data_IF_908502734984
#
_entry.id   IF_908502734984
#
_cell.length_a   1.000
_cell.length_b   1.000
_cell.length_c   1.000
_cell.angle_alpha   90.00
_cell.angle_beta   90.00
_cell.angle_gamma   90.00
#
_symmetry.space_group_name_H-M   'P 1'
#
loop_
_entity.id
_entity.type
_entity.pdbx_description
1 polymer ?
#
# COMPACT_ATOMS: atom_id res chain seq x y z
N UNK A 1 4.40 -10.55 -6.32
CA UNK A 1 5.62 -10.13 -5.76
C UNK A 1 7.04 -10.87 -5.56
N UNK A 2 6.80 -11.85 -3.65
CA UNK A 2 7.75 -12.86 -3.46
C UNK A 2 8.77 -13.62 -4.19
N UNK A 3 8.37 -14.31 -5.44
CA UNK A 3 9.15 -14.81 -6.71
C UNK A 3 10.20 -13.37 -7.69
N UNK A 4 9.83 -12.80 -7.65
CA UNK A 4 10.10 -11.50 -7.80
C UNK A 4 11.57 -10.54 -7.65
N UNK A 5 10.57 -10.40 -6.32
CA UNK A 5 11.74 -9.13 -5.63
C UNK A 5 12.73 -9.67 -4.37
N UNK A 6 11.89 -10.86 -3.78
CA UNK A 6 12.85 -10.87 -2.76
C UNK A 6 12.34 -10.58 -1.77
N UNK A 7 12.49 -11.00 -0.66
CA UNK A 7 12.58 -10.73 1.07
C UNK A 7 13.91 -10.13 1.32
N UNK A 8 13.81 -8.28 1.76
CA UNK A 8 15.56 -7.78 1.98
C UNK A 8 15.80 -8.35 3.27
N UNK A 9 17.19 -9.23 3.30
CA UNK A 9 18.19 -9.36 4.18
C UNK A 9 19.29 -8.99 3.99
N UNK A 10 20.17 -8.34 4.98
CA UNK A 10 21.58 -8.05 5.01
C UNK A 10 22.44 -9.18 4.61
N UNK A 11 22.34 -10.37 5.07
CA UNK A 11 23.14 -11.50 4.96
C UNK A 11 22.91 -12.14 3.81
N UNK A 12 21.40 -12.31 3.46
CA UNK A 12 20.55 -12.71 2.13
C UNK A 12 20.33 -14.35 2.93
N UNK A 13 19.90 -14.96 1.49
CA UNK A 13 19.55 -16.62 2.11
C UNK A 13 20.79 -17.38 2.64
N UNK A 14 20.02 -17.72 4.37
CA UNK A 14 21.46 -18.59 4.95
C UNK A 14 20.98 -20.14 5.27
N UNK A 15 19.74 -20.62 4.32
CA UNK A 15 19.03 -21.78 4.66
C UNK A 15 18.42 -21.75 3.41
N UNK A 16 17.67 -23.23 3.55
CA UNK A 16 16.50 -24.08 2.52
C UNK A 16 14.98 -23.62 3.10
N UNK A 17 14.38 -23.27 2.78
CA UNK A 17 12.86 -23.17 3.52
C UNK A 17 12.25 -24.39 3.26
N UNK A 18 11.69 -25.04 4.41
CA UNK A 18 11.38 -26.07 4.63
C UNK A 18 10.17 -26.36 3.59
N UNK A 19 8.87 -25.69 2.85
CA UNK A 19 7.95 -26.10 2.64
C UNK A 19 8.24 -25.17 1.25
N UNK A 20 9.03 -24.94 0.79
CA UNK A 20 9.53 -23.83 -0.62
C UNK A 20 8.23 -24.30 -1.75
N UNK A 21 8.81 -25.80 -2.11
CA UNK A 21 7.67 -26.12 -2.77
C UNK A 21 6.34 -26.52 -2.72
N UNK A 22 5.60 -26.37 -1.55
CA UNK A 22 4.53 -26.50 -1.37
C UNK A 22 3.18 -25.67 -0.82
N UNK A 23 4.38 -24.48 -0.32
CA UNK A 23 3.54 -23.05 -0.03
C UNK A 23 3.84 -22.35 -0.52
N UNK A 24 4.22 -20.48 -0.34
CA UNK A 24 4.72 -19.88 -0.65
C UNK A 24 6.20 -19.66 -0.65
N UNK A 25 6.18 -19.26 -2.51
CA UNK A 25 8.52 -19.24 -2.63
C UNK A 25 8.62 -18.10 -1.88
N UNK A 26 10.00 -18.78 -0.70
CA UNK A 26 10.20 -18.05 -0.18
C UNK A 26 11.76 -17.44 -0.71
N UNK A 27 11.87 -16.68 -0.58
CA UNK A 27 13.29 -16.09 -1.03
C UNK A 27 13.71 -14.63 -0.40
N UNK A 28 14.97 -14.74 0.36
CA UNK A 28 15.71 -13.63 1.28
C UNK A 28 16.81 -13.36 0.12
N UNK A 29 17.35 -12.32 -0.27
CA UNK A 29 17.71 -11.41 -1.32
C UNK A 29 18.46 -10.17 -0.01
N UNK A 30 20.07 -9.70 -0.52
CA UNK A 30 20.57 -8.05 -0.09
C UNK A 30 19.91 -7.54 -0.92
N UNK A 31 19.94 -7.70 -2.19
CA UNK A 31 18.76 -6.40 -3.32
C UNK A 31 17.29 -6.99 -2.76
N UNK A 32 16.42 -7.69 -2.31
CA UNK A 32 15.56 -7.70 -1.86
C UNK A 32 14.34 -6.86 -1.40
N UNK A 33 12.91 -6.31 -2.42
CA UNK A 33 12.52 -4.90 -2.21
C UNK A 33 11.35 -5.38 -1.33
N UNK A 34 10.83 -6.28 -0.45
CA UNK A 34 10.33 -6.30 0.03
C UNK A 34 11.22 -6.76 1.48
N UNK A 35 10.24 -5.73 2.72
CA UNK A 35 10.49 -5.46 4.11
C UNK A 35 9.52 -5.98 4.84
N UNK A 36 9.91 -7.47 5.48
CA UNK A 36 9.13 -7.88 6.21
C UNK A 36 9.18 -8.02 7.60
N UNK A 37 8.34 -6.94 8.36
CA UNK A 37 8.21 -6.55 9.48
C UNK A 37 7.56 -7.56 10.38
N UNK A 38 6.48 -8.10 9.77
CA UNK A 38 5.50 -9.06 10.70
C UNK A 38 4.63 -7.79 11.24
N UNK A 39 3.54 -8.53 11.96
CA UNK A 39 2.30 -7.88 12.62
C UNK A 39 2.71 -7.13 13.08
N UNK A 40 3.17 -5.54 12.54
CA UNK A 40 3.91 -4.20 13.45
C UNK A 40 3.59 -3.42 12.85
N UNK A 41 2.13 -3.15 12.69
CA UNK A 41 1.98 -1.27 12.13
C UNK A 41 2.41 -0.37 12.45
N UNK A 42 2.97 -0.12 13.51
CA UNK A 42 3.98 0.91 14.01
C UNK A 42 5.49 0.67 13.38
N UNK A 43 5.81 -0.32 13.29
CA UNK A 43 7.27 -0.43 12.75
C UNK A 43 7.18 -0.49 11.55
N UNK A 44 6.53 -0.87 10.70
CA UNK A 44 6.14 -0.89 9.01
C UNK A 44 5.72 0.67 8.88
N UNK A 45 4.79 1.26 9.37
CA UNK A 45 4.87 2.97 9.09
C UNK A 45 5.73 3.52 9.37
N UNK A 46 7.03 3.05 10.40
CA UNK A 46 7.93 3.88 10.57
C UNK A 46 8.77 3.94 9.86
N UNK A 47 8.94 2.50 9.06
CA UNK A 47 9.77 1.89 7.73
C UNK A 47 9.13 3.17 6.22
N UNK A 48 8.14 3.12 6.34
CA UNK A 48 7.21 3.78 4.86
C UNK A 48 7.68 5.42 5.55
N UNK A 49 7.34 5.64 6.11
CA UNK A 49 7.86 7.27 6.51
C UNK A 49 9.35 7.45 6.30
N UNK A 50 10.53 6.46 6.28
CA UNK A 50 11.49 6.49 6.45
C UNK A 50 11.89 6.46 4.64
N UNK A 51 11.18 5.41 4.41
CA UNK A 51 11.30 5.22 2.78
C UNK A 51 11.10 6.17 2.24
N UNK A 52 9.86 6.99 2.46
CA UNK A 52 9.22 8.35 1.87
C UNK A 52 9.84 9.47 1.67
N UNK A 53 10.78 9.69 2.83
CA UNK A 53 11.14 10.74 3.15
C UNK A 53 12.70 10.83 2.65
N UNK A 54 13.46 9.47 1.99
CA UNK A 54 14.55 9.22 1.55
C UNK A 54 15.23 10.29 0.55
N UNK A 55 13.95 10.92 -0.31
CA UNK A 55 14.45 11.88 -1.16
C UNK A 55 15.18 12.98 -0.93
N UNK A 56 14.34 13.30 0.47
CA UNK A 56 15.11 14.92 1.22
C UNK A 56 16.28 14.18 1.89
N UNK A 57 16.14 13.09 2.62
CA UNK A 57 17.41 12.87 3.79
C UNK A 57 18.54 12.15 3.32
N UNK A 58 18.05 11.76 1.87
CA UNK A 58 19.50 10.85 1.15
C UNK A 58 19.97 11.16 -0.40
N UNK A 59 18.67 12.11 -0.64
CA UNK A 59 19.08 12.20 -2.02
C UNK A 59 18.31 10.84 -2.72
N UNK A 60 17.81 10.12 -2.49
CA UNK A 60 17.46 8.98 -3.08
C UNK A 60 15.78 8.76 -3.04
N UNK A 61 15.33 8.85 -4.49
CA UNK A 61 14.10 8.21 -4.42
C UNK A 61 13.50 6.99 -4.03
N UNK A 62 12.62 6.54 -3.19
CA UNK A 62 12.05 5.20 -2.63
C UNK A 62 10.78 5.85 -3.13
N UNK A 63 10.19 4.23 -3.53
CA UNK A 63 8.37 4.46 -3.73
C UNK A 63 8.16 3.36 -3.00
N UNK A 64 7.92 3.22 -1.28
CA UNK A 64 6.93 2.03 -0.44
C UNK A 64 5.91 2.13 -1.00
N UNK A 65 5.24 1.01 -1.13
CA UNK A 65 3.97 0.78 -0.60
C UNK A 65 4.14 -0.30 0.87
N UNK A 66 3.40 0.46 1.69
CA UNK A 66 3.13 -0.10 3.04
C UNK A 66 1.29 -0.81 2.98
N UNK A 67 1.72 -2.08 2.91
CA UNK A 67 0.32 -3.27 2.61
C UNK A 67 -0.22 -3.40 4.56
N UNK A 68 -1.41 -3.28 4.82
CA UNK A 68 -1.70 -3.60 5.85
C UNK A 68 -3.53 -4.27 5.62
N UNK A 69 -3.92 -4.41 7.00
CA UNK A 69 -5.40 -5.01 6.96
C UNK A 69 -6.16 -3.33 7.56
N UNK A 70 -6.74 -2.96 6.54
CA UNK A 70 -7.85 -2.04 6.65
C UNK A 70 -8.46 -1.45 7.46
N UNK A 71 -8.63 -2.05 8.22
CA UNK A 71 -9.37 -2.20 9.11
C UNK A 71 -8.58 -1.86 10.50
N UNK A 72 -7.07 -2.42 10.33
CA UNK A 72 -6.55 -2.33 11.79
C UNK A 72 -5.39 -0.51 11.20
N UNK A 73 -5.24 -0.47 9.94
CA UNK A 73 -4.30 0.57 9.73
C UNK A 73 -4.49 1.87 10.59
N UNK A 74 -5.17 2.61 10.13
CA UNK A 74 -5.63 3.78 9.98
C UNK A 74 -6.06 3.96 11.90
N UNK A 75 -6.32 3.16 12.20
CA UNK A 75 -6.62 3.24 13.76
C UNK A 75 -5.71 2.62 14.71
N UNK A 76 -4.65 2.12 14.25
CA UNK A 76 -3.54 2.03 15.07
C UNK A 76 -2.64 3.05 14.93
N UNK A 77 -2.12 3.19 13.22
CA UNK A 77 -1.15 4.34 12.96
C UNK A 77 -1.40 5.22 12.94
N UNK A 78 -2.95 6.28 13.18
CA UNK A 78 -3.13 7.40 12.25
C UNK A 78 -2.59 8.63 12.75
N UNK A 79 -1.83 8.92 13.94
CA UNK A 79 -0.66 9.74 14.19
C UNK A 79 0.38 9.70 13.78
N UNK A 80 0.94 8.77 12.88
CA UNK A 80 2.36 8.35 12.30
C UNK A 80 1.66 8.96 11.02
N UNK A 81 0.16 8.58 10.24
CA UNK A 81 -0.52 9.37 9.63
C UNK A 81 -0.11 10.79 9.36
N UNK A 82 -0.34 11.32 10.47
CA UNK A 82 -0.77 12.54 10.14
C UNK A 82 1.42 13.12 10.56
N UNK A 83 2.01 12.47 11.07
CA UNK A 83 3.39 12.44 10.92
C UNK A 83 4.57 12.49 9.62
N UNK A 84 3.45 11.30 9.11
CA UNK A 84 3.88 11.13 7.58
C UNK A 84 3.35 12.57 6.56
N UNK A 85 2.34 12.76 6.57
CA UNK A 85 1.58 14.42 6.14
C UNK A 85 2.38 15.36 5.75
N UNK A 86 2.62 15.58 7.60
CA UNK A 86 3.37 16.81 8.16
C UNK A 86 5.13 16.73 7.46
N UNK A 87 6.11 15.91 7.63
CA UNK A 87 7.03 15.33 6.96
C UNK A 87 7.53 15.56 5.92
N UNK A 88 6.31 15.31 5.26
CA UNK A 88 6.31 15.14 3.52
C UNK A 88 6.58 13.35 2.99
N UNK A 89 6.11 12.84 3.51
CA UNK A 89 6.32 11.62 2.83
C UNK A 89 5.51 10.49 1.74
N UNK A 90 6.01 10.22 1.16
CA UNK A 90 6.00 10.04 -0.64
C UNK A 90 5.66 8.40 -0.46
N UNK A 91 4.12 8.07 -1.13
CA UNK A 91 4.39 6.64 -1.61
C UNK A 91 2.70 6.17 -0.78
N UNK A 92 2.69 4.62 -1.16
CA UNK A 92 0.83 4.26 -1.10
C UNK A 92 0.76 3.65 0.08
N UNK A 93 0.18 3.55 0.84
CA UNK A 93 -0.37 2.77 1.79
C UNK A 93 -1.76 2.05 1.43
N UNK A 94 -1.60 0.86 1.15
CA UNK A 94 -2.44 0.08 1.13
C UNK A 94 -3.38 -0.79 1.74
N UNK A 95 -4.56 -0.43 2.27
CA UNK A 95 -5.37 -1.10 2.86
C UNK A 95 -5.77 -2.18 2.08
N UNK A 96 -5.32 -3.33 2.44
CA UNK A 96 -6.21 -4.51 2.19
C UNK A 96 -7.17 -5.56 2.84
N UNK A 97 -7.67 -6.45 2.01
CA UNK A 97 -8.99 -6.76 3.07
C UNK A 97 -10.27 -5.87 3.30
N UNK A 98 -10.50 -4.52 2.17
CA UNK A 98 -11.46 -3.73 2.40
C UNK A 98 -12.61 -4.59 1.65
N UNK A 99 -13.78 -3.85 2.65
CA UNK A 99 -14.81 -4.94 2.31
C UNK A 99 -16.07 -5.78 3.85
N UNK A 100 -16.81 -5.37 3.47
CA UNK A 100 -17.59 -6.10 4.73
C UNK A 100 -17.82 -7.32 4.68
N UNK A 101 -18.39 -7.60 3.33
CA UNK A 101 -19.01 -8.98 3.09
C UNK A 101 -17.73 -10.14 2.48
N UNK A 102 -16.28 -10.15 2.59
CA UNK A 102 -15.54 -10.98 1.95
C UNK A 102 -14.62 -11.35 3.46
N UNK A 103 -15.15 -10.55 4.46
CA UNK A 103 -14.49 -11.52 5.33
C UNK A 103 -15.69 -11.47 6.92
N UNK A 104 -16.61 -12.25 6.57
CA UNK A 104 -17.66 -12.33 7.45
C UNK A 104 -17.51 -13.79 8.21
N UNK A 105 -16.41 -14.71 8.04
CA UNK A 105 -15.90 -15.57 8.77
C UNK A 105 -15.26 -15.07 9.88
N UNK A 106 -14.68 -13.72 9.68
CA UNK A 106 -14.01 -13.24 10.80
C UNK A 106 -13.94 -12.68 11.59
N UNK A 107 -15.21 -12.28 11.85
CA UNK A 107 -16.27 -11.45 12.58
C UNK A 107 -16.11 -9.77 11.87
N UNK A 108 -16.82 -8.67 13.11
CA UNK A 108 -16.90 -7.46 13.08
C UNK A 108 -15.97 -6.88 12.87
N UNK A 109 -14.76 -7.36 13.61
CA UNK A 109 -13.48 -6.33 13.89
C UNK A 109 -12.49 -6.39 12.62
N UNK A 110 -12.90 -6.72 11.69
CA UNK A 110 -12.42 -6.95 10.28
C UNK A 110 -12.45 -6.42 9.66
N UNK A 111 -14.69 -6.49 9.24
CA UNK A 111 -15.26 -5.76 8.56
C UNK A 111 -15.03 -4.07 8.32
N UNK A 112 -13.84 -4.01 7.07
CA UNK A 112 -13.79 -2.47 6.64
C UNK A 112 -14.73 -1.98 5.93
N UNK A 113 -15.59 -0.46 6.00
CA UNK A 113 -16.06 0.37 5.14
C UNK A 113 -16.38 1.90 5.44
N UNK A 114 -15.33 1.78 6.54
CA UNK A 114 -15.21 3.15 7.03
C UNK A 114 -13.62 3.85 7.10
N UNK A 115 -12.97 2.97 7.23
CA UNK A 115 -11.54 3.48 7.23
C UNK A 115 -11.14 5.14 6.42
N UNK A 116 -11.53 5.30 5.55
CA UNK A 116 -12.02 6.30 4.83
C UNK A 116 -12.17 8.00 5.23
N UNK A 117 -12.83 7.33 6.37
CA UNK A 117 -13.33 8.63 7.40
C UNK A 117 -12.58 8.81 8.35
N UNK A 118 -11.48 7.76 8.48
CA UNK A 118 -10.30 7.94 9.20
C UNK A 118 -9.13 8.80 8.57
N UNK A 119 -9.31 8.72 7.52
CA UNK A 119 -7.89 9.19 6.63
C UNK A 119 -8.46 10.85 6.12
N UNK A 120 -10.21 11.12 5.81
CA UNK A 120 -10.07 12.18 5.34
C UNK A 120 -9.55 13.93 5.93
N UNK A 121 -9.60 13.71 7.20
CA UNK A 121 -9.00 14.78 8.00
C UNK A 121 -7.45 14.83 7.49
N UNK A 122 -6.65 14.48 7.00
CA UNK A 122 -5.47 14.50 6.80
C UNK A 122 -5.06 15.19 5.36
N UNK A 123 -4.42 16.43 5.34
CA UNK A 123 -4.72 17.21 4.26
C UNK A 123 -4.11 16.75 2.96
N UNK A 124 -3.36 16.20 3.06
CA UNK A 124 -2.29 15.84 1.92
C UNK A 124 -2.22 14.35 1.69
N UNK A 125 -3.27 13.65 2.07
CA UNK A 125 -3.81 11.97 1.86
C UNK A 125 -4.76 12.04 0.85
N UNK A 126 -4.39 11.28 -0.20
CA UNK A 126 -5.73 11.21 -1.45
C UNK A 126 -5.75 10.07 -1.23
N UNK A 127 -7.17 9.67 -1.54
CA UNK A 127 -7.74 8.45 -0.96
C UNK A 127 -8.60 8.12 -2.00
N UNK A 128 -8.39 6.53 -2.28
CA UNK A 128 -9.27 6.11 -3.05
C UNK A 128 -9.79 4.17 -2.59
N UNK A 129 -10.86 4.21 -3.34
CA UNK A 129 -11.60 2.63 -3.21
C UNK A 129 -11.79 2.33 -4.62
N UNK A 130 -10.88 1.91 -5.45
CA UNK A 130 -10.81 0.67 -7.01
C UNK A 130 -11.79 0.24 -6.67
N UNK A 131 -12.63 -0.49 -7.66
CA UNK A 131 -13.26 -1.81 -7.54
C UNK A 131 -12.59 -2.55 -8.83
N UNK A 132 -11.73 -2.13 -9.78
CA UNK A 132 -11.31 -2.80 -10.67
C UNK A 132 -9.76 -2.59 -10.63
N UNK A 133 -9.06 -3.71 -11.41
CA UNK A 133 -7.38 -3.59 -11.47
C UNK A 133 -7.07 -2.54 -12.04
N UNK A 134 -7.56 -1.94 -13.26
CA UNK A 134 -7.18 -0.94 -14.06
C UNK A 134 -8.08 0.41 -13.15
N UNK A 135 -8.69 0.10 -12.64
CA UNK A 135 -8.58 1.23 -11.52
C UNK A 135 -7.48 1.86 -11.06
N UNK A 136 -7.22 0.77 -9.81
CA UNK A 136 -5.55 0.92 -9.22
C UNK A 136 -4.79 0.98 -10.01
N UNK A 137 -4.16 0.46 -11.31
CA UNK A 137 -2.83 0.84 -11.96
C UNK A 137 -3.06 2.04 -12.83
N UNK A 138 -3.72 2.91 -12.78
CA UNK A 138 -4.11 4.35 -13.45
C UNK A 138 -3.80 4.90 -12.33
N UNK A 139 -4.29 5.04 -10.76
CA UNK A 139 -3.80 5.69 -9.59
C UNK A 139 -2.61 5.68 -9.46
N UNK A 140 -2.46 4.47 -9.61
CA UNK A 140 -0.37 4.42 -8.88
C UNK A 140 0.05 4.82 -9.84
N UNK A 141 -0.12 5.11 -11.43
CA UNK A 141 0.41 5.41 -11.98
C UNK A 141 0.48 6.86 -12.24
N UNK A 142 -0.78 7.87 -12.02
CA UNK A 142 -0.81 8.84 -11.92
C UNK A 142 -0.30 9.55 -9.98
N UNK A 143 -0.12 8.69 -9.17
CA UNK A 143 0.51 9.11 -8.04
C UNK A 143 2.01 8.98 -8.36
N UNK A 144 2.71 8.37 -8.86
CA UNK A 144 3.94 8.36 -9.06
C UNK A 144 4.26 9.03 -9.73
N UNK A 145 3.64 9.78 -10.85
CA UNK A 145 3.70 11.09 -11.92
C UNK A 145 3.77 11.98 -10.63
N UNK A 146 2.61 12.06 -9.97
CA UNK A 146 1.99 13.68 -8.91
C UNK A 146 3.39 13.98 -8.26
N UNK A 147 3.89 12.57 -7.43
CA UNK A 147 4.58 12.93 -6.28
C UNK A 147 6.25 12.41 -6.39
N UNK A 148 6.69 11.89 -7.54
CA UNK A 148 8.02 11.89 -8.18
C UNK A 148 8.36 12.72 -9.49
N UNK A 149 7.72 13.19 -10.41
CA UNK A 149 7.83 13.97 -11.27
C UNK A 149 7.21 15.34 -11.25
N UNK A 150 6.11 15.83 -10.67
CA UNK A 150 5.33 16.68 -10.48
C UNK A 150 5.99 17.44 -9.18
N UNK A 151 6.48 16.82 -8.15
CA UNK A 151 6.82 17.13 -6.98
C UNK A 151 5.94 17.19 -6.11
N UNK A 152 4.41 16.94 -5.99
CA UNK A 152 3.56 17.30 -5.32
C UNK A 152 3.81 16.91 -4.11
N UNK A 153 3.64 17.87 -2.84
CA UNK A 153 3.69 17.08 -1.39
C UNK A 153 2.25 15.92 -1.13
N UNK A 154 2.32 15.33 -1.83
CA UNK A 154 1.21 14.38 -1.22
C UNK A 154 1.62 12.64 -1.07
N UNK A 155 0.41 11.94 -0.19
CA UNK A 155 0.59 10.62 -0.43
C UNK A 155 -0.36 9.78 -0.70
N UNK A 156 -0.87 8.64 -0.95
CA UNK A 156 -2.04 7.75 -1.25
C UNK A 156 -2.36 6.96 0.14
N UNK A 157 -3.57 6.49 0.44
CA UNK A 157 -4.42 5.49 0.79
C UNK A 157 -5.28 4.45 -0.20
N UNK A 158 -4.98 4.06 -0.73
CA UNK A 158 -5.84 3.10 -1.23
C UNK A 158 -6.55 1.88 -0.91
N UNK A 159 -7.91 1.47 -0.61
CA UNK A 159 -8.47 0.22 0.00
C UNK A 159 -8.51 -0.66 -1.62
N UNK A 160 -8.27 -1.94 -0.89
CA UNK A 160 -7.84 -3.56 -2.00
C UNK A 160 -8.83 -4.17 -1.29
N UNK A 161 -9.97 -5.20 -1.92
CA UNK A 161 -10.67 -5.93 -1.63
C UNK A 161 -9.70 -7.36 -1.46
N UNK A 162 -9.98 -8.50 -0.77
CA UNK A 162 -9.24 -9.62 -0.76
C UNK A 162 -10.52 -10.88 -1.73
N UNK A 163 -11.66 -10.21 -2.36
CA UNK A 163 -12.48 -11.09 -3.22
C UNK A 163 -11.62 -11.17 -4.97
N UNK A 164 -12.14 -12.65 -5.54
CA UNK A 164 -11.81 -12.85 -6.69
C UNK A 164 -12.72 -12.67 -7.46
N UNK A 165 -13.02 -11.72 -8.42
CA UNK A 165 -14.39 -11.37 -9.44
C UNK A 165 -13.61 -11.24 -10.88
N UNK A 166 -14.08 -11.15 -11.53
CA UNK A 166 -13.95 -11.38 -13.04
C UNK A 166 -13.67 -9.97 -13.24
N UNK A 167 -12.78 -9.29 -13.59
CA UNK A 167 -12.52 -7.74 -14.37
C UNK A 167 -12.67 -7.46 -15.55
N UNK A 168 -13.59 -6.93 -15.73
CA UNK A 168 -14.07 -6.55 -17.16
C UNK A 168 -13.12 -5.30 -17.59
N UNK A 169 -12.56 -5.28 -18.66
CA UNK A 169 -12.03 -4.32 -19.82
C UNK A 169 -12.65 -2.95 -19.11
N UNK A 170 -11.19 -1.99 -19.59
CA UNK A 170 -11.39 -0.44 -18.86
C UNK A 170 -12.35 0.32 -20.11
N UNK A 171 -13.39 0.51 -19.48
CA UNK A 171 -14.10 2.02 -20.96
C UNK A 171 -12.82 2.69 -21.67
N UNK A 172 -13.29 2.86 -22.80
CA UNK A 172 -12.37 4.12 -23.67
C UNK A 172 -12.41 5.25 -22.66
N UNK A 173 -11.24 5.76 -22.64
CA UNK A 173 -11.68 7.46 -22.39
C UNK A 173 -12.00 7.65 -20.68
N UNK A 174 -12.49 6.27 -20.17
CA UNK A 174 -12.35 6.70 -18.64
C UNK A 174 -11.20 7.23 -17.69
N UNK A 175 -9.81 7.42 -18.03
CA UNK A 175 -9.01 7.52 -17.21
C UNK A 175 -8.96 8.65 -16.38
N UNK A 176 -9.28 10.19 -16.75
CA UNK A 176 -9.79 11.08 -16.34
C UNK A 176 -10.86 11.25 -15.05
N UNK A 177 -11.96 10.05 -15.61
CA UNK A 177 -13.03 9.76 -14.58
C UNK A 177 -12.45 8.68 -13.48
N UNK A 178 -11.64 8.02 -14.01
CA UNK A 178 -11.16 7.21 -12.54
C UNK A 178 -10.26 8.27 -11.59
N UNK A 179 -9.19 8.77 -12.21
CA UNK A 179 -8.87 10.19 -10.99
C UNK A 179 -9.73 11.05 -10.39
N UNK A 180 -10.82 10.97 -11.03
CA UNK A 180 -11.56 11.85 -10.47
C UNK A 180 -12.88 11.17 -9.40
N UNK A 181 -12.98 9.70 -9.37
CA UNK A 181 -13.31 8.68 -8.41
C UNK A 181 -14.45 8.55 -9.44
N UNK A 182 -15.36 8.91 -10.67
CA UNK A 182 -16.47 8.44 -11.13
C UNK A 182 -16.16 8.66 -12.64
N UNK A 183 -16.93 7.75 -13.44
CA UNK A 183 -16.83 8.23 -14.83
C UNK A 183 -17.93 6.62 -15.32
#
# INVERSE_FOLDING_TARGET
LFRQVGIYSHAGQLYDPVDKDSLLYYKEAKDGQILEEGINEAGSMSSFIAAGTAYNTHGINMIPFFIYYSMFGMQRVGDLVWAAGDIGAKGFMLGGTAGRTTLNGEGLQHQDGHSHLLAYPVPNLVTYDPAFAYELAIIIRDGIKRMYEDQEHIFYYITLMNENYAMPEMPKGAEKGILKGMY
#
